data_IF_443744864543
#
_entry.id   IF_443744864543
#
_cell.length_a   1.000
_cell.length_b   1.000
_cell.length_c   1.000
_cell.angle_alpha   90.00
_cell.angle_beta   90.00
_cell.angle_gamma   90.00
#
_symmetry.space_group_name_H-M   'P 1'
#
loop_
_entity.id
_entity.type
_entity.pdbx_description
1 polymer ?
#
# COMPACT_ATOMS: atom_id res chain seq x y z
N UNK A 1 6.86 -18.32 -37.76
CA UNK A 1 5.56 -19.13 -37.44
C UNK A 1 4.52 -18.12 -36.75
N UNK A 2 3.16 -17.71 -37.75
CA UNK A 2 2.67 -16.74 -37.12
C UNK A 2 1.59 -17.31 -35.55
N UNK A 3 1.61 -16.66 -34.50
CA UNK A 3 0.57 -16.72 -33.07
C UNK A 3 -0.63 -16.22 -33.78
N UNK A 4 -1.42 -16.80 -34.20
CA UNK A 4 -3.20 -16.21 -34.81
C UNK A 4 -3.35 -16.34 -33.24
N UNK A 5 -3.94 -15.41 -32.15
CA UNK A 5 -4.56 -15.02 -30.75
C UNK A 5 -6.21 -14.81 -31.65
N UNK A 6 -6.80 -15.72 -31.31
CA UNK A 6 -8.45 -15.44 -31.64
C UNK A 6 -8.74 -15.41 -30.68
N UNK A 7 -9.88 -14.40 -30.22
CA UNK A 7 -10.76 -14.24 -28.42
C UNK A 7 -11.75 -14.48 -29.05
N UNK A 8 -12.69 -14.99 -28.26
CA UNK A 8 -14.14 -15.36 -27.48
C UNK A 8 -15.17 -15.75 -28.66
N UNK A 9 -16.47 -16.10 -28.23
CA UNK A 9 -17.03 -16.89 -27.37
C UNK A 9 -17.80 -17.92 -26.74
N UNK A 10 -17.93 -18.77 -25.65
CA UNK A 10 -19.16 -19.28 -25.45
C UNK A 10 -19.09 -19.61 -24.02
N UNK A 11 -20.34 -18.86 -23.57
CA UNK A 11 -21.08 -19.04 -22.41
C UNK A 11 -21.71 -20.39 -23.11
N UNK A 12 -22.77 -21.10 -22.46
CA UNK A 12 -23.15 -21.53 -21.04
C UNK A 12 -22.79 -23.23 -20.46
N UNK A 13 -23.00 -23.27 -19.44
CA UNK A 13 -22.77 -24.18 -18.69
C UNK A 13 -21.59 -24.76 -17.72
N UNK A 14 -21.32 -23.57 -17.01
CA UNK A 14 -20.08 -23.94 -16.18
C UNK A 14 -20.52 -24.13 -14.25
N UNK A 15 -21.02 -24.26 -14.09
CA UNK A 15 -21.19 -24.97 -12.37
C UNK A 15 -20.23 -26.07 -12.49
N UNK A 16 -19.25 -25.92 -11.32
CA UNK A 16 -17.99 -26.67 -11.07
C UNK A 16 -16.94 -27.25 -12.00
N UNK A 17 -16.61 -26.76 -12.83
CA UNK A 17 -15.22 -26.77 -13.53
C UNK A 17 -14.39 -26.15 -12.83
N UNK A 18 -13.11 -26.59 -12.33
CA UNK A 18 -12.00 -25.89 -11.39
C UNK A 18 -11.15 -25.80 -12.70
N UNK A 19 -11.01 -24.47 -13.63
CA UNK A 19 -9.86 -24.55 -14.81
C UNK A 19 -8.77 -23.90 -13.75
N UNK A 20 -7.75 -24.37 -14.29
CA UNK A 20 -6.08 -24.44 -13.52
C UNK A 20 -5.35 -24.42 -14.51
N UNK A 21 -3.78 -23.63 -14.70
CA UNK A 21 -2.87 -23.34 -15.38
C UNK A 21 -2.28 -24.72 -15.50
N UNK A 22 -1.61 -25.86 -16.47
CA UNK A 22 -1.19 -27.30 -16.08
C UNK A 22 0.30 -26.88 -17.73
N UNK A 23 1.16 -27.92 -17.31
CA UNK A 23 2.40 -27.88 -18.07
C UNK A 23 2.36 -29.71 -18.11
N UNK A 24 2.60 -30.31 -19.32
CA UNK A 24 2.52 -31.28 -19.72
C UNK A 24 4.11 -31.62 -19.48
N UNK A 25 5.03 -32.78 -18.36
CA UNK A 25 6.02 -33.06 -17.94
C UNK A 25 6.11 -34.39 -18.87
N UNK A 26 6.80 -35.27 -20.06
CA UNK A 26 7.04 -36.47 -20.31
C UNK A 26 5.49 -37.34 -19.84
N UNK A 27 4.39 -36.30 -20.98
CA UNK A 27 3.32 -37.23 -20.99
C UNK A 27 2.07 -36.74 -19.84
N UNK A 28 2.83 -36.64 -18.94
CA UNK A 28 1.88 -36.30 -17.54
C UNK A 28 1.16 -34.72 -17.22
N UNK A 29 0.20 -34.54 -16.78
CA UNK A 29 -0.19 -33.43 -17.01
C UNK A 29 -0.25 -32.72 -15.50
N UNK A 30 0.89 -32.03 -15.23
CA UNK A 30 0.81 -31.09 -13.50
C UNK A 30 0.43 -29.77 -13.78
N UNK A 31 -0.53 -29.82 -12.51
CA UNK A 31 -1.39 -28.84 -12.46
C UNK A 31 -0.13 -27.43 -11.91
N UNK A 32 -0.10 -25.91 -12.22
CA UNK A 32 0.24 -25.00 -12.01
C UNK A 32 -0.37 -23.99 -11.01
N UNK A 33 0.93 -24.71 -9.72
CA UNK A 33 -0.38 -23.58 -8.64
C UNK A 33 0.57 -22.17 -8.01
N UNK A 34 0.04 -21.26 -8.41
CA UNK A 34 0.59 -20.24 -7.92
C UNK A 34 0.15 -20.09 -6.52
N UNK A 35 1.13 -20.83 -5.17
CA UNK A 35 0.91 -20.85 -3.92
C UNK A 35 1.34 -19.73 -3.61
N UNK A 36 0.39 -19.15 -2.39
CA UNK A 36 0.31 -17.51 -1.41
C UNK A 36 1.91 -18.10 -0.82
N UNK A 37 2.36 -16.65 -1.08
CA UNK A 37 3.63 -16.88 0.10
C UNK A 37 3.34 -17.05 1.31
N UNK A 38 4.29 -18.17 1.68
CA UNK A 38 3.83 -18.27 3.14
C UNK A 38 5.40 -17.70 4.09
N UNK A 39 5.11 -16.74 4.74
CA UNK A 39 6.19 -16.42 5.83
C UNK A 39 5.68 -16.84 6.85
N UNK A 40 7.33 -17.62 7.16
CA UNK A 40 7.45 -18.60 8.43
C UNK A 40 8.02 -17.49 9.06
N UNK A 41 7.54 -17.00 10.30
CA UNK A 41 7.48 -16.19 11.77
C UNK A 41 8.61 -17.22 12.76
N UNK A 42 9.82 -16.77 12.92
CA UNK A 42 10.54 -18.00 14.26
C UNK A 42 9.55 -16.75 15.51
N UNK A 43 8.96 -17.54 16.33
CA UNK A 43 8.85 -17.06 17.69
C UNK A 43 10.12 -16.37 18.23
N UNK A 44 9.79 -14.98 18.55
CA UNK A 44 10.91 -14.41 19.49
C UNK A 44 10.96 -15.26 21.12
N UNK A 45 11.27 -15.93 21.09
CA UNK A 45 11.11 -16.71 23.08
C UNK A 45 11.62 -15.14 23.65
N UNK A 46 12.03 -14.82 23.39
CA UNK A 46 13.15 -13.87 23.68
C UNK A 46 12.66 -12.47 23.70
N UNK A 47 11.54 -11.83 23.59
CA UNK A 47 10.78 -10.40 23.83
C UNK A 47 11.29 -9.50 24.92
N UNK A 48 11.79 -8.63 25.68
CA UNK A 48 11.60 -8.29 26.59
C UNK A 48 10.20 -7.10 27.03
N UNK A 49 9.86 -6.91 28.18
CA UNK A 49 8.50 -6.95 28.50
C UNK A 49 8.43 -4.95 27.61
N UNK A 50 9.30 -4.19 27.22
CA UNK A 50 9.67 -3.07 26.40
C UNK A 50 9.15 -3.19 24.98
N UNK A 51 9.54 -4.32 24.76
CA UNK A 51 9.91 -4.60 22.90
C UNK A 51 8.24 -5.23 23.11
N UNK A 52 7.80 -6.25 23.86
CA UNK A 52 5.71 -6.34 23.86
C UNK A 52 5.42 -4.79 23.86
N UNK A 53 5.67 -4.44 24.79
CA UNK A 53 4.95 -2.80 24.60
C UNK A 53 5.28 -2.00 23.34
N UNK A 54 5.81 -1.91 23.08
CA UNK A 54 6.25 -1.03 21.91
C UNK A 54 5.41 -1.81 20.28
N UNK A 55 5.74 -3.56 20.24
CA UNK A 55 4.64 -3.74 19.17
C UNK A 55 3.64 -3.95 19.59
N UNK A 56 2.81 -4.30 20.96
CA UNK A 56 1.36 -3.44 21.13
C UNK A 56 1.10 -2.53 20.43
N UNK A 57 1.51 -1.06 20.84
CA UNK A 57 1.82 0.52 20.56
C UNK A 57 1.41 0.06 18.69
N UNK A 58 3.02 -0.31 18.05
CA UNK A 58 2.72 -0.63 16.47
C UNK A 58 1.52 -1.01 15.97
N UNK A 59 0.95 -2.22 16.59
CA UNK A 59 -0.08 -3.27 15.87
C UNK A 59 -1.38 -2.29 15.74
N UNK A 60 -1.33 -1.36 17.33
CA UNK A 60 -2.62 -0.91 17.19
C UNK A 60 -2.34 0.58 16.52
N UNK A 61 -1.50 0.97 16.30
CA UNK A 61 -1.11 2.20 15.41
C UNK A 61 -1.69 1.83 13.61
N UNK A 62 -1.38 0.80 13.65
CA UNK A 62 -1.37 0.16 11.93
C UNK A 62 -2.64 -0.63 12.02
N UNK A 63 -3.37 -0.77 13.19
CA UNK A 63 -4.71 -1.22 12.74
C UNK A 63 -5.46 0.25 12.72
N UNK A 64 -4.84 1.45 13.53
CA UNK A 64 -5.99 2.37 13.36
C UNK A 64 -5.57 3.07 12.03
N UNK A 65 -4.47 3.23 11.84
CA UNK A 65 -3.67 4.24 9.95
C UNK A 65 -4.29 3.51 9.00
N UNK A 66 -4.31 1.98 9.18
CA UNK A 66 -4.58 0.57 7.45
C UNK A 66 -5.55 1.14 6.97
N UNK A 67 -6.88 1.46 7.47
CA UNK A 67 -8.21 1.76 6.29
C UNK A 67 -7.68 3.58 6.00
N UNK A 68 -7.29 4.22 6.76
CA UNK A 68 -7.04 5.59 5.75
C UNK A 68 -5.92 5.30 4.75
N UNK A 69 -5.01 4.64 5.20
CA UNK A 69 -3.64 4.26 3.72
C UNK A 69 -4.84 3.63 3.08
N UNK A 70 -5.36 2.73 2.65
CA UNK A 70 -6.21 2.01 1.79
C UNK A 70 -7.51 2.93 1.03
N UNK A 71 -7.72 3.93 1.73
CA UNK A 71 -8.66 4.94 0.91
C UNK A 71 -8.42 5.76 0.76
N UNK A 72 -6.68 6.12 0.95
CA UNK A 72 -5.82 7.20 0.42
C UNK A 72 -5.45 6.38 -1.02
N UNK A 73 -5.00 4.90 -1.07
CA UNK A 73 -4.67 4.40 -2.32
C UNK A 73 -5.83 4.27 -3.37
N UNK A 74 -7.14 4.30 -3.05
CA UNK A 74 -8.14 3.97 -3.51
C UNK A 74 -8.23 5.47 -4.41
N UNK A 75 -8.26 6.52 -4.15
CA UNK A 75 -8.25 7.90 -4.46
C UNK A 75 -7.46 8.13 -5.02
N UNK A 76 -6.17 8.15 -5.25
CA UNK A 76 -4.97 8.22 -6.02
C UNK A 76 -5.27 7.69 -7.04
N UNK A 77 -5.31 6.34 -7.18
CA UNK A 77 -5.80 5.47 -8.27
C UNK A 77 -6.65 6.05 -9.28
N UNK A 78 -7.88 6.22 -8.40
CA UNK A 78 -9.39 6.91 -9.36
C UNK A 78 -8.67 8.20 -9.89
N UNK A 79 -7.79 9.38 -9.35
CA UNK A 79 -6.84 10.53 -9.64
C UNK A 79 -6.04 9.97 -10.95
N UNK A 80 -5.29 8.87 -10.80
CA UNK A 80 -4.74 8.36 -11.45
C UNK A 80 -4.95 8.11 -13.31
N UNK A 81 -6.12 7.69 -13.09
CA UNK A 81 -7.22 7.15 -14.25
C UNK A 81 -7.66 8.57 -14.93
N UNK A 82 -8.44 9.67 -13.87
CA UNK A 82 -8.55 10.66 -14.09
C UNK A 82 -7.89 11.28 -15.21
N UNK A 83 -6.57 11.62 -14.29
CA UNK A 83 -5.14 12.66 -15.11
C UNK A 83 -4.62 11.90 -16.21
N UNK A 84 -4.83 10.13 -16.76
CA UNK A 84 -4.05 9.50 -17.70
C UNK A 84 -4.39 10.75 -18.86
N UNK A 85 -4.97 11.08 -19.50
CA UNK A 85 -4.83 11.84 -20.73
C UNK A 85 -5.30 13.48 -20.74
N UNK A 86 -4.94 14.07 -19.39
CA UNK A 86 -5.02 15.07 -19.51
C UNK A 86 -3.45 15.71 -19.82
N UNK A 87 -3.63 17.13 -20.55
CA UNK A 87 -1.72 17.55 -20.73
C UNK A 87 -1.20 18.04 -19.18
N UNK A 88 0.20 18.42 -19.39
CA UNK A 88 0.33 18.74 -17.92
C UNK A 88 -0.01 19.74 -17.24
N UNK A 89 -0.77 20.73 -18.18
CA UNK A 89 -0.99 21.85 -16.93
C UNK A 89 -1.93 21.33 -16.63
N UNK A 90 -3.29 20.70 -16.87
CA UNK A 90 -4.53 20.23 -16.47
C UNK A 90 -4.50 19.52 -15.07
N UNK A 91 -3.18 18.18 -15.91
CA UNK A 91 -3.07 17.41 -14.37
C UNK A 91 -2.54 18.05 -13.74
N UNK A 92 -1.62 18.98 -13.19
CA UNK A 92 -1.09 20.26 -12.19
C UNK A 92 -2.24 20.47 -11.69
N UNK A 93 -3.61 20.90 -11.87
CA UNK A 93 -4.46 21.73 -11.82
C UNK A 93 -5.67 20.70 -11.14
N UNK A 94 -5.55 19.28 -11.18
CA UNK A 94 -6.16 18.29 -10.72
C UNK A 94 -5.91 17.28 -9.59
N UNK A 95 -4.44 17.63 -9.74
CA UNK A 95 -3.44 17.09 -8.52
C UNK A 95 -3.72 18.19 -7.41
N UNK A 96 -3.90 19.83 -7.57
CA UNK A 96 -4.02 20.53 -6.42
C UNK A 96 -5.31 20.67 -5.93
N UNK A 97 -6.26 20.29 -7.12
CA UNK A 97 -7.64 20.20 -6.42
C UNK A 97 -8.27 18.87 -5.49
N UNK A 98 -7.41 17.73 -5.92
CA UNK A 98 -7.00 17.07 -4.97
C UNK A 98 -6.64 16.82 -3.58
N UNK A 99 -5.34 17.28 -4.18
CA UNK A 99 -4.95 17.67 -2.52
C UNK A 99 -6.04 18.86 -1.55
N UNK A 100 -6.37 20.31 -2.17
CA UNK A 100 -7.05 20.91 -1.32
C UNK A 100 -8.37 20.12 -0.68
N UNK A 101 -9.21 18.72 -1.61
CA UNK A 101 -10.27 18.42 -1.16
C UNK A 101 -9.54 17.51 0.21
N UNK A 102 -8.58 16.82 -0.25
CA UNK A 102 -7.76 15.79 1.11
C UNK A 102 -7.65 16.30 2.18
N UNK A 103 -7.23 18.22 2.29
CA UNK A 103 -7.06 18.62 3.10
C UNK A 103 -8.17 19.08 4.01
N UNK A 104 -8.95 19.26 3.06
CA UNK A 104 -10.05 20.12 3.77
C UNK A 104 -11.08 18.84 4.22
N UNK A 105 -11.23 17.75 4.05
CA UNK A 105 -11.21 16.51 4.55
C UNK A 105 -10.91 15.99 5.68
N UNK A 106 -9.85 15.37 5.40
CA UNK A 106 -8.61 14.96 6.38
C UNK A 106 -7.75 15.99 7.39
N UNK A 107 -7.22 16.95 6.94
CA UNK A 107 -6.81 17.77 7.53
C UNK A 107 -6.75 18.32 9.22
N UNK A 108 -8.07 18.62 9.90
CA UNK A 108 -8.98 17.84 11.06
C UNK A 108 -8.63 17.06 11.95
N UNK A 109 -8.64 15.39 11.35
CA UNK A 109 -8.77 14.58 11.60
C UNK A 109 -7.34 14.10 12.03
N UNK A 110 -6.15 14.43 10.71
CA UNK A 110 -4.71 14.09 11.05
C UNK A 110 -4.39 14.95 11.77
N UNK A 111 -5.01 16.41 12.09
CA UNK A 111 -4.52 17.05 13.35
C UNK A 111 -4.52 16.20 14.96
N UNK A 112 -5.51 15.17 14.62
CA UNK A 112 -5.96 14.28 16.07
C UNK A 112 -5.03 13.48 16.58
N UNK A 113 -4.46 12.52 15.63
CA UNK A 113 -3.65 11.53 15.70
C UNK A 113 -1.97 12.21 16.28
N UNK A 114 -1.74 11.13 17.19
CA UNK A 114 -0.84 11.49 17.29
C UNK A 114 1.16 11.06 16.37
N UNK A 115 1.95 12.23 16.53
CA UNK A 115 3.19 11.68 15.73
C UNK A 115 3.30 10.53 15.73
N UNK A 116 3.27 9.20 15.80
CA UNK A 116 3.55 8.32 15.90
C UNK A 116 2.61 7.48 14.85
N UNK A 117 1.37 8.12 15.03
CA UNK A 117 0.55 7.60 14.12
C UNK A 117 1.05 7.96 12.78
N UNK A 118 0.57 9.68 12.35
CA UNK A 118 1.15 10.04 11.25
C UNK A 118 2.25 9.67 10.70
N UNK A 119 3.01 9.24 10.78
CA UNK A 119 4.38 8.21 10.87
C UNK A 119 4.28 7.23 9.93
N UNK A 120 3.24 6.21 10.55
CA UNK A 120 2.72 4.74 10.35
C UNK A 120 1.88 5.29 9.20
N UNK A 121 0.84 6.05 8.92
CA UNK A 121 -0.13 6.54 8.05
C UNK A 121 0.83 6.60 6.75
N UNK A 122 1.73 7.81 6.91
CA UNK A 122 2.89 7.86 5.39
C UNK A 122 3.43 6.78 4.71
N UNK A 123 3.77 6.04 6.00
CA UNK A 123 4.55 4.62 5.91
C UNK A 123 3.58 3.43 5.16
N UNK A 124 2.02 3.43 5.28
CA UNK A 124 1.51 2.49 5.12
C UNK A 124 0.76 3.18 3.84
N UNK A 125 0.67 4.73 3.64
CA UNK A 125 0.43 5.31 1.94
C UNK A 125 1.10 4.61 1.05
N UNK A 126 2.99 4.90 1.54
CA UNK A 126 4.00 4.20 0.65
C UNK A 126 3.57 3.01 0.38
N UNK A 127 3.84 1.81 1.24
CA UNK A 127 3.72 0.34 1.34
C UNK A 127 2.40 0.49 0.38
N UNK A 128 1.25 0.92 0.40
CA UNK A 128 -0.14 0.57 -0.53
C UNK A 128 -0.10 1.04 -2.16
N UNK A 129 0.31 2.41 -1.81
CA UNK A 129 0.71 3.14 -3.30
C UNK A 129 1.77 2.60 -4.27
N UNK A 130 2.88 2.12 -3.85
CA UNK A 130 4.04 1.46 -4.95
C UNK A 130 3.79 0.90 -5.93
N UNK A 131 3.01 0.28 -6.12
CA UNK A 131 2.31 -0.24 -7.88
C UNK A 131 1.25 1.67 -8.26
N UNK A 132 0.51 2.45 -7.89
CA UNK A 132 0.53 3.68 -8.28
C UNK A 132 1.65 4.60 -8.88
N UNK A 133 1.35 5.17 -10.22
CA UNK A 133 2.39 5.82 -10.76
C UNK A 133 3.62 6.86 -9.57
N UNK A 134 4.41 6.44 -9.29
CA UNK A 134 5.71 6.78 -7.98
C UNK A 134 5.41 8.79 -8.47
N UNK A 135 5.52 9.21 -9.48
CA UNK A 135 5.24 10.25 -10.01
C UNK A 135 4.27 11.26 -9.58
N UNK A 136 3.06 10.91 -9.61
CA UNK A 136 1.92 11.25 -8.98
C UNK A 136 1.81 11.46 -7.85
N UNK A 137 1.72 10.24 -7.25
CA UNK A 137 2.13 10.30 -5.74
C UNK A 137 3.48 10.97 -5.08
N UNK A 138 4.42 11.28 -5.69
CA UNK A 138 5.45 12.70 -5.56
C UNK A 138 5.26 13.79 -5.61
N UNK A 139 4.15 14.30 -6.67
CA UNK A 139 4.01 15.07 -7.28
C UNK A 139 2.91 15.96 -6.20
N UNK A 140 1.60 14.42 -5.35
CA UNK A 140 0.90 15.48 -5.04
C UNK A 140 1.57 14.94 -3.56
N UNK A 141 2.73 14.17 -3.05
CA UNK A 141 3.25 14.73 -1.78
C UNK A 141 4.07 15.72 -1.82
N UNK A 142 5.10 15.92 -2.99
CA UNK A 142 5.56 17.53 -3.26
C UNK A 142 4.75 18.48 -2.62
N UNK A 143 3.77 18.85 -3.07
CA UNK A 143 3.02 19.71 -2.46
C UNK A 143 2.14 19.70 -0.92
N UNK A 144 1.51 18.46 -0.71
CA UNK A 144 1.31 18.30 0.89
C UNK A 144 2.76 18.32 1.17
N UNK A 145 3.62 18.23 1.11
CA UNK A 145 4.97 18.56 1.67
C UNK A 145 5.20 19.52 2.37
N UNK A 146 4.63 20.61 1.89
CA UNK A 146 5.43 21.92 2.33
C UNK A 146 4.81 22.75 3.36
N UNK A 147 3.63 22.15 3.29
CA UNK A 147 2.55 22.58 4.81
C UNK A 147 2.54 21.23 5.96
N UNK A 148 2.91 20.03 5.62
CA UNK A 148 3.14 19.20 6.77
C UNK A 148 4.20 19.16 6.80
N UNK A 149 5.31 18.95 5.91
CA UNK A 149 6.71 18.96 6.17
C UNK A 149 6.89 20.05 7.16
N UNK A 150 6.30 21.02 6.69
CA UNK A 150 6.97 21.60 8.11
C UNK A 150 6.46 22.42 9.40
N UNK A 151 5.51 21.45 9.47
CA UNK A 151 4.62 20.64 11.04
C UNK A 151 6.00 19.70 11.30
N UNK A 152 6.05 19.13 10.47
CA UNK A 152 6.64 17.42 11.11
C UNK A 152 8.59 17.84 10.68
N UNK A 153 9.08 18.72 10.33
CA UNK A 153 10.63 19.15 10.09
C UNK A 153 10.43 19.51 11.59
N UNK A 154 9.82 20.23 11.82
CA UNK A 154 9.87 21.10 14.09
C UNK A 154 9.95 19.98 14.34
N UNK A 155 9.48 19.14 14.30
CA UNK A 155 9.26 17.51 15.11
C UNK A 155 10.29 16.74 15.11
N UNK A 156 10.70 16.39 14.16
CA UNK A 156 11.95 15.18 13.44
C UNK A 156 12.56 15.60 13.73
N UNK A 157 13.15 16.34 12.86
CA UNK A 157 14.86 16.65 13.01
C UNK A 157 15.63 15.98 11.68
N UNK A 158 14.99 14.44 11.30
CA UNK A 158 15.41 13.83 10.40
C UNK A 158 14.11 13.20 9.43
N UNK A 159 15.23 13.25 7.95
CA UNK A 159 14.34 13.65 6.84
C UNK A 159 13.14 12.39 6.61
N UNK A 160 11.73 13.40 6.63
CA UNK A 160 10.61 12.82 6.24
C UNK A 160 10.31 12.14 4.90
N UNK A 161 11.92 12.21 3.99
CA UNK A 161 11.88 12.06 2.95
C UNK A 161 11.89 10.46 2.51
N UNK A 162 12.52 9.62 3.73
CA UNK A 162 12.53 8.42 3.86
C UNK A 162 11.10 7.63 3.33
N UNK A 163 11.39 6.84 2.18
CA UNK A 163 10.34 6.31 1.75
C UNK A 163 10.19 4.98 2.31
N UNK A 164 8.99 3.66 2.20
CA UNK A 164 8.81 2.70 3.34
C UNK A 164 9.74 1.92 2.65
N UNK A 165 10.65 1.47 3.20
CA UNK A 165 11.97 0.18 2.77
C UNK A 165 11.73 -1.09 4.17
N UNK A 166 11.16 -1.76 3.73
CA UNK A 166 10.51 -3.00 4.50
C UNK A 166 11.97 -3.75 4.26
N UNK A 167 13.12 -4.10 3.42
CA UNK A 167 13.94 -4.67 3.14
C UNK A 167 15.43 -4.19 3.89
N UNK A 168 15.24 -2.63 4.49
CA UNK A 168 16.55 -2.17 5.27
C UNK A 168 16.24 -1.58 6.22
N UNK A 169 15.06 -1.04 6.07
CA UNK A 169 14.49 -0.78 7.61
C UNK A 169 13.49 -1.37 8.67
N UNK A 170 14.23 -2.32 9.81
CA UNK A 170 13.04 -3.09 10.73
C UNK A 170 11.80 -2.63 11.15
N UNK A 171 11.93 -0.99 11.15
CA UNK A 171 10.29 -0.68 11.70
C UNK A 171 9.70 -1.36 10.73
N UNK A 172 9.97 -0.62 8.92
CA UNK A 172 9.22 -1.14 7.98
C UNK A 172 8.92 -2.44 7.46
N UNK A 173 9.86 -3.25 8.17
CA UNK A 173 9.58 -4.56 8.13
C UNK A 173 8.41 -4.99 9.14
N UNK A 174 8.57 -4.45 10.37
CA UNK A 174 7.52 -4.97 11.35
C UNK A 174 6.06 -4.42 10.79
N UNK A 175 5.87 -2.82 10.41
CA UNK A 175 5.17 -2.46 9.71
C UNK A 175 4.68 -3.57 8.53
N UNK A 176 5.34 -4.05 7.48
CA UNK A 176 4.74 -4.77 6.86
C UNK A 176 4.15 -5.95 7.19
N UNK A 177 4.85 -7.05 8.64
CA UNK A 177 4.82 -7.85 8.84
C UNK A 177 3.10 -8.16 9.51
N UNK A 178 2.91 -6.68 10.02
CA UNK A 178 1.51 -6.50 10.97
C UNK A 178 0.40 -6.84 9.72
N UNK A 179 0.68 -5.67 8.51
CA UNK A 179 -0.28 -5.48 7.86
C UNK A 179 -0.79 -6.69 6.64
N UNK A 180 0.71 -7.89 6.63
CA UNK A 180 0.16 -9.03 5.85
C UNK A 180 -0.73 -10.19 6.99
N UNK A 181 -0.17 -9.81 8.28
CA UNK A 181 -0.58 -10.98 9.32
C UNK A 181 -3.02 -10.52 9.57
N UNK A 182 -2.75 -8.67 9.51
CA UNK A 182 -3.89 -8.08 9.16
C UNK A 182 -4.92 -8.76 7.99
N UNK A 183 -4.23 -8.90 6.81
CA UNK A 183 -4.78 -9.53 5.62
C UNK A 183 -4.87 -10.62 5.82
N UNK A 184 -4.36 -12.00 6.25
CA UNK A 184 -4.36 -13.35 6.44
C UNK A 184 -5.63 -13.51 7.27
N UNK A 185 -5.95 -12.46 8.53
CA UNK A 185 -7.22 -12.75 9.41
C UNK A 185 -6.70 -13.21 10.95
N UNK A 186 -4.89 -12.65 10.78
CA UNK A 186 -4.34 -13.36 12.18
C UNK A 186 -4.60 -12.39 13.11
N UNK A 187 -5.04 -10.97 13.11
CA UNK A 187 -5.03 -10.08 14.02
C UNK A 187 -5.89 -9.42 13.92
#
# INVERSE_FOLDING_TARGET
MRIVCAQQPYETALQDRKVRFATVVDGDTIPLYYLKDVQIESSSLLLTPQEIRKNRKLIRNVKLMLPFAREGKRRLDALEVEIANLPRGERRAAIKQAERQLLDEYGKDLKKYTFSQGLVLIKLIDRETGRTSYKIVDELRGRLRASFYQLFARLFGYNLKTGFDPVNDKHDELIDRIVISIDNGKL
#
